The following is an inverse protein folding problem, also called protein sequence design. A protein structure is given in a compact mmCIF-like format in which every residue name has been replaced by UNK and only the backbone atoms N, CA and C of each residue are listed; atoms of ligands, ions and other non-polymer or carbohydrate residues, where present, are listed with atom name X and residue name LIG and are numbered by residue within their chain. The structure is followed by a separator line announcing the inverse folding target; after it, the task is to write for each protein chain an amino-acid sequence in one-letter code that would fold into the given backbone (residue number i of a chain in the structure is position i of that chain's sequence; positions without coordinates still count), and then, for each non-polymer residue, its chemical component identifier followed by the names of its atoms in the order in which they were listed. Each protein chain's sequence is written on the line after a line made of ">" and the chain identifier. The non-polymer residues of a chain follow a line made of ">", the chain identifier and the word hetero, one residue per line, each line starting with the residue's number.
data_IF_415866355275
#
_entry.id   IF_415866355275
#
_cell.length_a   1.000
_cell.length_b   1.000
_cell.length_c   1.000
_cell.angle_alpha   90.00
_cell.angle_beta   90.00
_cell.angle_gamma   90.00
#
_symmetry.space_group_name_H-M   'P 1'
#
loop_
_entity.id
_entity.type
_entity.pdbx_description
1 polymer ?
#
# COMPACT_ATOMS: atom_id res chain seq x y z
N UNK A 1 -7.53 64.17 16.63
CA UNK A 1 -7.08 63.15 16.21
C UNK A 1 -7.60 62.10 16.39
N UNK A 2 -8.05 61.80 18.17
CA UNK A 2 -8.43 60.35 18.79
C UNK A 2 -9.97 60.10 18.00
N UNK A 3 -11.07 60.82 17.35
CA UNK A 3 -12.41 60.49 16.82
C UNK A 3 -11.97 59.99 15.48
N UNK A 4 -10.90 60.29 14.73
CA UNK A 4 -10.66 60.08 13.36
C UNK A 4 -10.14 59.21 13.64
N UNK A 5 -9.16 58.14 14.36
CA UNK A 5 -8.27 56.87 14.21
C UNK A 5 -9.66 55.74 14.89
N UNK A 6 -10.67 56.43 15.62
CA UNK A 6 -11.89 55.44 16.30
C UNK A 6 -12.82 55.12 14.86
N UNK A 7 -13.50 55.80 14.07
CA UNK A 7 -13.91 55.42 12.95
C UNK A 7 -13.17 54.68 11.73
N UNK A 8 -11.66 54.35 11.52
CA UNK A 8 -10.85 53.98 10.66
C UNK A 8 -10.95 52.74 11.67
N UNK A 9 -11.08 52.15 12.74
CA UNK A 9 -11.07 50.78 13.71
C UNK A 9 -12.14 50.47 13.20
N UNK A 10 -13.73 51.06 13.47
CA UNK A 10 -14.74 50.71 13.39
C UNK A 10 -15.21 50.21 12.13
N UNK A 11 -14.37 51.01 10.95
CA UNK A 11 -14.84 50.53 9.79
C UNK A 11 -14.16 49.26 9.23
N UNK A 12 -12.27 48.73 9.78
CA UNK A 12 -11.57 48.45 9.68
C UNK A 12 -12.89 46.65 9.96
N UNK A 13 -13.37 46.76 11.59
CA UNK A 13 -13.65 46.24 11.67
C UNK A 13 -15.15 45.14 11.51
N UNK A 14 -16.17 46.61 10.88
CA UNK A 14 -16.98 45.86 9.91
C UNK A 14 -16.81 44.87 8.52
N UNK A 15 -15.70 45.89 8.01
CA UNK A 15 -14.84 45.07 6.68
C UNK A 15 -14.16 43.53 7.01
N UNK A 16 -13.83 43.75 8.20
CA UNK A 16 -13.22 41.84 8.73
C UNK A 16 -14.81 41.17 9.26
N UNK A 17 -15.58 41.78 9.67
CA UNK A 17 -16.91 40.94 9.75
C UNK A 17 -18.08 40.56 8.52
N UNK A 18 -17.64 41.08 7.78
CA UNK A 18 -18.65 40.72 6.10
C UNK A 18 -17.77 40.07 5.34
N UNK A 19 -16.09 39.51 5.81
CA UNK A 19 -15.31 39.11 5.13
C UNK A 19 -15.52 37.28 5.97
N UNK A 20 -15.38 37.62 7.09
CA UNK A 20 -16.05 36.49 8.09
C UNK A 20 -17.08 36.08 7.54
N UNK A 21 -18.59 36.98 7.39
CA UNK A 21 -19.58 35.98 7.09
C UNK A 21 -19.49 35.82 5.89
N UNK A 22 -19.26 36.17 4.81
CA UNK A 22 -19.18 35.56 3.52
C UNK A 22 -18.01 34.17 3.69
N UNK A 23 -16.84 34.49 4.25
CA UNK A 23 -16.50 33.09 4.29
C UNK A 23 -17.10 32.11 4.83
N UNK A 24 -17.60 32.39 6.15
CA UNK A 24 -18.63 31.29 6.55
C UNK A 24 -19.68 30.45 5.74
N UNK A 25 -20.09 31.61 5.16
CA UNK A 25 -21.42 31.15 3.89
C UNK A 25 -20.58 30.02 2.82
N UNK A 26 -19.87 30.82 2.35
CA UNK A 26 -19.09 29.91 1.49
C UNK A 26 -18.22 28.58 2.13
N UNK A 27 -17.93 28.74 2.74
CA UNK A 27 -17.52 27.24 3.60
C UNK A 27 -19.36 26.41 3.61
N UNK A 28 -19.68 26.42 4.21
CA UNK A 28 -21.05 26.23 4.68
C UNK A 28 -21.28 25.48 2.93
N UNK A 29 -21.35 26.10 1.93
CA UNK A 29 -21.48 25.75 0.40
C UNK A 29 -21.00 24.63 0.26
N UNK A 30 -19.69 24.69 0.17
CA UNK A 30 -18.64 23.92 0.03
C UNK A 30 -18.62 22.84 0.64
N UNK A 31 -18.82 22.79 2.12
CA UNK A 31 -19.21 21.26 2.95
C UNK A 31 -20.43 21.16 2.18
N UNK A 32 -21.67 21.43 1.86
CA UNK A 32 -23.03 20.91 1.05
C UNK A 32 -22.48 20.19 -0.37
N UNK A 33 -21.67 21.03 -1.65
CA UNK A 33 -21.34 20.29 -2.41
C UNK A 33 -20.55 19.12 -2.37
N UNK A 34 -19.64 19.35 -0.92
CA UNK A 34 -18.60 17.72 -0.63
C UNK A 34 -19.98 17.14 -0.44
N UNK A 35 -20.81 17.13 0.42
CA UNK A 35 -21.66 16.25 0.87
C UNK A 35 -22.31 15.76 -0.24
N UNK A 36 -22.82 16.51 -1.43
CA UNK A 36 -23.33 15.71 -2.17
C UNK A 36 -22.39 14.96 -3.46
N UNK A 37 -21.83 14.91 -3.27
CA UNK A 37 -20.73 13.96 -3.95
C UNK A 37 -20.04 15.45 -4.92
N UNK A 38 -20.62 16.49 -5.22
CA UNK A 38 -19.89 17.61 -6.68
C UNK A 38 -18.61 17.67 -5.96
N UNK A 39 -17.61 16.87 -6.01
CA UNK A 39 -16.13 17.35 -5.88
C UNK A 39 -15.60 18.30 -6.14
N UNK A 40 -16.13 18.12 -7.36
CA UNK A 40 -14.95 19.11 -9.03
C UNK A 40 -15.49 20.65 -7.90
N UNK A 41 -16.87 20.93 -7.65
CA UNK A 41 -17.08 22.30 -7.68
C UNK A 41 -16.86 22.54 -6.39
N UNK A 42 -16.72 21.31 -5.26
CA UNK A 42 -16.35 21.58 -3.97
C UNK A 42 -14.88 22.00 -4.02
N UNK A 43 -14.11 21.51 -4.45
CA UNK A 43 -13.19 21.78 -4.74
C UNK A 43 -12.67 23.72 -5.21
N UNK A 44 -13.25 23.72 -6.09
CA UNK A 44 -13.01 25.29 -6.66
C UNK A 44 -13.65 25.92 -5.88
N UNK A 45 -14.58 26.22 -4.74
CA UNK A 45 -14.64 26.86 -3.54
C UNK A 45 -14.29 26.81 -2.74
N UNK A 46 -13.45 25.65 -2.16
CA UNK A 46 -12.11 25.24 -1.36
C UNK A 46 -10.86 26.00 -1.89
N UNK A 47 -10.73 26.32 -3.02
CA UNK A 47 -9.64 26.90 -2.91
C UNK A 47 -9.87 28.33 -3.37
N UNK A 48 -10.80 29.07 -3.47
CA UNK A 48 -11.06 30.35 -3.01
C UNK A 48 -11.22 30.61 -1.63
N UNK A 49 -11.70 30.05 -1.08
CA UNK A 49 -11.51 30.15 0.86
C UNK A 49 -10.07 30.16 0.98
N UNK A 50 -9.40 28.77 0.73
CA UNK A 50 -7.94 28.38 0.57
C UNK A 50 -6.66 29.94 0.52
N UNK A 51 -7.44 30.44 -0.75
CA UNK A 51 -6.47 31.36 -1.07
C UNK A 51 -7.22 32.83 -0.19
N UNK A 52 -8.44 32.93 0.15
CA UNK A 52 -8.79 34.02 1.11
C UNK A 52 -8.04 33.73 2.58
N UNK A 53 -7.76 33.05 3.43
CA UNK A 53 -7.47 32.43 4.27
C UNK A 53 -6.18 31.23 4.30
N UNK A 54 -5.08 31.54 3.85
CA UNK A 54 -3.96 30.40 3.50
C UNK A 54 -3.59 29.70 5.06
N UNK A 55 -4.01 30.11 6.17
CA UNK A 55 -3.74 30.01 7.52
C UNK A 55 -4.53 29.05 8.01
N UNK A 56 -5.56 28.93 7.56
CA UNK A 56 -6.58 28.00 7.89
C UNK A 56 -6.67 26.11 7.43
N UNK A 57 -6.09 25.94 8.28
CA UNK A 57 -5.48 24.31 7.67
C UNK A 57 -6.92 23.55 7.56
N UNK A 58 -8.24 23.43 8.20
CA UNK A 58 -9.37 23.53 7.31
C UNK A 58 -9.42 23.44 6.42
N UNK A 59 -9.27 24.42 5.36
CA UNK A 59 -9.40 24.80 3.99
C UNK A 59 -9.10 24.16 2.96
N UNK A 60 -7.16 23.84 3.68
CA UNK A 60 -6.78 22.58 2.92
C UNK A 60 -6.65 21.15 3.27
N UNK A 61 -7.34 21.12 4.19
CA UNK A 61 -8.22 19.89 4.32
C UNK A 61 -8.83 19.17 3.75
N UNK A 62 -9.74 19.91 3.33
CA UNK A 62 -11.51 20.07 2.38
C UNK A 62 -10.62 20.04 0.74
N UNK A 63 -9.71 20.89 0.35
CA UNK A 63 -9.11 20.48 -0.81
C UNK A 63 -8.48 19.39 -0.87
N UNK A 64 -7.58 18.69 0.25
CA UNK A 64 -7.22 17.29 -0.11
C UNK A 64 -8.28 16.22 -0.06
N UNK A 65 -9.10 16.32 0.41
CA UNK A 65 -10.17 15.60 0.42
C UNK A 65 -11.01 15.76 -1.15
N UNK A 66 -11.21 16.40 -1.62
CA UNK A 66 -11.91 16.79 -2.71
C UNK A 66 -10.97 16.18 -3.61
N UNK A 67 -9.45 16.53 -3.79
CA UNK A 67 -8.39 15.69 -5.00
C UNK A 67 -8.74 14.52 -4.58
N UNK A 68 -8.82 13.99 -3.36
CA UNK A 68 -8.31 12.47 -3.19
C UNK A 68 -9.79 12.00 -3.65
N UNK A 69 -11.03 12.32 -3.56
CA UNK A 69 -12.58 11.56 -3.91
C UNK A 69 -12.10 11.82 -5.33
N UNK A 70 -11.32 12.43 -6.20
CA UNK A 70 -11.70 13.03 -7.27
C UNK A 70 -10.16 11.98 -8.17
N UNK A 71 -9.17 11.22 -7.37
CA UNK A 71 -8.12 10.40 -7.73
C UNK A 71 -6.68 11.03 -8.26
N UNK A 72 -7.15 12.31 -7.58
CA UNK A 72 -5.61 13.75 -8.01
C UNK A 72 -4.65 13.28 -6.74
N UNK A 73 -4.28 12.28 -6.59
CA UNK A 73 -3.42 11.77 -4.98
C UNK A 73 -1.92 12.55 -4.97
N UNK A 74 -1.42 13.04 -6.20
CA UNK A 74 -0.55 14.08 -5.99
C UNK A 74 -0.85 15.01 -5.44
N UNK A 75 -1.82 16.21 -5.72
CA UNK A 75 -2.49 17.03 -5.55
C UNK A 75 -2.91 17.10 -4.21
N UNK A 76 -3.60 15.64 -3.88
CA UNK A 76 -4.43 15.41 -1.99
C UNK A 76 -3.26 15.11 -1.42
N UNK A 77 -1.87 14.79 -1.84
CA UNK A 77 -1.03 15.23 -0.59
C UNK A 77 -0.54 16.42 -0.63
N UNK A 78 -0.38 16.94 -1.53
CA UNK A 78 0.34 18.69 -1.21
C UNK A 78 -0.11 19.05 -0.32
N UNK A 79 -1.85 19.38 -0.17
CA UNK A 79 -2.60 20.06 0.20
C UNK A 79 -2.79 19.37 1.38
N UNK A 80 -2.90 18.10 1.84
CA UNK A 80 -2.28 17.57 3.33
C UNK A 80 -1.18 17.88 3.71
N UNK A 81 0.01 17.91 3.13
CA UNK A 81 1.58 18.51 3.61
C UNK A 81 1.00 19.71 4.21
N UNK A 82 0.15 20.97 3.25
CA UNK A 82 -0.37 22.20 3.70
C UNK A 82 -0.49 22.05 5.46
N UNK A 83 -1.62 20.74 5.70
CA UNK A 83 -1.76 21.33 6.52
C UNK A 83 -1.37 20.92 7.42
N UNK A 84 -0.17 19.73 7.71
CA UNK A 84 1.05 19.21 8.52
C UNK A 84 1.64 20.50 9.03
N UNK A 85 1.75 21.16 7.96
CA UNK A 85 2.87 22.52 7.81
C UNK A 85 2.23 23.64 8.84
N UNK A 86 0.86 23.50 8.95
CA UNK A 86 0.26 24.13 9.93
C UNK A 86 -0.35 23.54 11.34
N UNK A 87 -0.80 22.48 11.10
CA UNK A 87 -1.16 21.47 12.15
C UNK A 87 0.02 20.44 12.55
N UNK A 88 0.79 19.93 13.02
CA UNK A 88 1.98 18.96 12.64
C UNK A 88 1.08 18.00 13.58
N UNK A 89 0.57 18.29 14.32
CA UNK A 89 -0.14 16.86 15.12
C UNK A 89 -1.60 16.35 14.48
N UNK A 90 -2.03 17.11 13.74
CA UNK A 90 -3.21 16.88 12.83
C UNK A 90 -3.83 15.34 12.31
N UNK A 91 -4.35 14.20 13.62
CA UNK A 91 -4.72 12.89 13.56
C UNK A 91 -5.00 12.72 12.20
N UNK A 92 -6.28 13.56 11.99
CA UNK A 92 -7.44 13.63 10.89
C UNK A 92 -6.79 13.38 9.62
N UNK A 93 -5.71 14.19 9.27
CA UNK A 93 -4.80 14.41 7.84
C UNK A 93 -4.02 13.30 7.95
N UNK A 94 -3.12 12.88 8.83
CA UNK A 94 -2.36 11.72 8.68
C UNK A 94 -3.25 10.48 8.01
N UNK A 95 -4.22 9.83 8.96
CA UNK A 95 -4.76 9.01 8.41
C UNK A 95 -5.70 9.03 7.10
N UNK A 96 -5.65 10.70 6.46
CA UNK A 96 -6.30 10.34 4.70
C UNK A 96 -5.17 9.99 4.19
N UNK A 97 -3.69 11.07 4.41
CA UNK A 97 -2.44 10.64 3.71
C UNK A 97 -1.84 9.06 3.84
N UNK A 98 -2.32 8.50 4.98
CA UNK A 98 -2.49 7.01 4.81
C UNK A 98 -3.18 6.16 3.82
N UNK A 99 -4.20 6.70 3.77
CA UNK A 99 -5.46 6.60 2.92
C UNK A 99 -4.88 6.44 1.56
N UNK A 100 -4.46 7.63 1.25
CA UNK A 100 -3.80 7.78 -0.52
C UNK A 100 -2.84 6.72 -0.46
N UNK A 101 -2.02 6.67 0.07
CA UNK A 101 -0.81 5.62 0.11
C UNK A 101 -1.13 4.37 0.19
N UNK A 102 -2.30 3.79 0.57
CA UNK A 102 -2.57 2.72 0.25
C UNK A 102 -3.69 2.70 -0.83
N UNK A 103 -4.50 4.03 -0.99
CA UNK A 103 -5.10 3.68 -2.80
C UNK A 103 -4.04 3.43 -3.94
N UNK A 104 -2.92 3.91 -3.76
CA UNK A 104 -1.61 4.47 -4.77
C UNK A 104 -0.79 2.90 -4.55
N UNK A 105 -1.19 1.50 -3.76
CA UNK A 105 -0.64 0.43 -3.24
C UNK A 105 0.96 1.25 -2.99
N UNK A 106 1.26 1.86 -2.46
CA UNK A 106 2.21 2.30 -1.21
C UNK A 106 1.78 1.86 0.17
N UNK A 107 1.39 0.28 0.18
CA UNK A 107 1.12 0.11 1.31
C UNK A 107 2.05 -0.24 2.94
N UNK A 108 3.49 0.07 2.85
CA UNK A 108 4.60 0.49 3.36
C UNK A 108 4.32 2.04 4.10
N UNK A 109 4.45 2.58 3.29
CA UNK A 109 4.04 4.21 3.49
C UNK A 109 2.67 5.01 4.52
N UNK A 110 1.81 3.88 3.90
CA UNK A 110 0.31 3.73 4.87
C UNK A 110 0.61 3.41 6.15
N UNK A 111 1.25 2.56 6.15
CA UNK A 111 1.73 1.66 7.93
C UNK A 111 2.94 2.69 8.38
N UNK A 112 3.24 3.29 8.22
CA UNK A 112 4.26 4.40 8.73
C UNK A 112 3.69 5.20 8.94
N UNK A 113 2.60 5.70 8.09
CA UNK A 113 1.35 7.32 8.57
C UNK A 113 0.39 6.89 9.85
N UNK A 114 0.02 5.39 9.79
CA UNK A 114 -0.87 4.95 10.55
C UNK A 114 -0.21 4.53 11.91
N UNK A 115 0.99 4.07 11.82
CA UNK A 115 1.92 3.81 13.58
C UNK A 115 2.02 5.62 13.65
N UNK A 116 2.61 6.17 13.11
CA UNK A 116 2.52 8.30 13.50
C UNK A 116 1.61 8.27 14.53
N UNK A 117 0.17 7.66 13.98
CA UNK A 117 -1.14 8.04 14.20
C UNK A 117 -1.30 7.42 15.82
N UNK A 118 -0.95 6.15 15.96
CA UNK A 118 -1.46 5.16 16.96
C UNK A 118 -0.24 5.73 17.84
N UNK A 119 0.97 6.44 17.77
CA UNK A 119 1.80 7.18 18.89
C UNK A 119 0.97 8.14 19.82
N UNK A 120 0.56 9.13 19.18
CA UNK A 120 -0.18 10.33 19.55
C UNK A 120 -1.46 9.54 20.13
N UNK A 121 -1.81 10.36 21.45
CA UNK A 121 -3.33 10.27 22.34
C UNK A 121 -4.32 10.51 21.38
N UNK A 122 -5.32 9.30 21.05
CA UNK A 122 -6.20 9.62 20.18
C UNK A 122 -7.13 8.81 20.93
N UNK A 123 -8.60 9.50 21.02
CA UNK A 123 -9.85 8.54 21.56
C UNK A 123 -9.67 6.64 21.03
N UNK A 124 -10.32 6.07 22.38
CA UNK A 124 -10.33 5.08 21.69
C UNK A 124 -11.35 3.83 20.50
N UNK A 125 -12.29 4.93 20.52
CA UNK A 125 -13.00 4.49 19.57
C UNK A 125 -12.03 4.15 18.05
N UNK A 126 -11.69 5.89 17.88
CA UNK A 126 -10.78 5.97 17.01
C UNK A 126 -9.74 5.28 16.60
N UNK A 127 -8.93 4.68 18.01
CA UNK A 127 -7.91 3.74 17.97
C UNK A 127 -8.47 2.78 17.46
N UNK A 128 -9.90 2.03 18.06
CA UNK A 128 -10.29 0.51 17.33
C UNK A 128 -10.19 0.92 15.76
N UNK A 129 -10.94 1.67 14.84
CA UNK A 129 -10.69 2.13 14.07
C UNK A 129 -9.32 2.06 12.70
N UNK A 130 -8.44 2.54 13.52
CA UNK A 130 -7.21 3.10 13.07
C UNK A 130 -6.82 1.43 12.82
N UNK A 131 -6.83 0.76 14.18
CA UNK A 131 -5.97 -0.72 14.06
C UNK A 131 -6.60 -1.96 13.07
N UNK A 132 -8.15 -1.36 12.67
CA UNK A 132 -9.08 -2.15 11.87
C UNK A 132 -8.18 -1.88 10.73
N UNK A 133 -7.94 -0.42 9.98
CA UNK A 133 -7.23 -0.06 8.90
C UNK A 133 -6.09 -0.63 8.76
N UNK A 134 -5.04 -0.90 9.77
CA UNK A 134 -4.14 -1.36 9.78
C UNK A 134 -3.71 -2.47 9.79
N UNK A 135 -4.95 -3.46 10.27
CA UNK A 135 -4.48 -5.15 9.65
C UNK A 135 -5.06 -4.77 8.09
N UNK A 136 -5.96 -4.28 7.56
CA UNK A 136 -6.18 -4.40 6.29
C UNK A 136 -4.76 -3.78 5.40
N UNK A 137 -4.14 -3.00 5.56
CA UNK A 137 -2.52 -2.83 5.33
C UNK A 137 -1.89 -3.45 5.10
N UNK A 138 -1.83 -4.15 6.81
CA UNK A 138 -0.15 -5.50 6.44
C UNK A 138 -1.02 -6.38 6.14
N UNK A 139 -2.21 -6.81 5.55
CA UNK A 139 -2.58 -8.08 4.71
C UNK A 139 -2.31 -7.75 3.45
N UNK A 140 -2.01 -6.26 3.13
CA UNK A 140 -1.94 -6.00 1.85
C UNK A 140 -0.73 -6.07 1.28
N UNK A 141 0.16 -6.22 2.51
CA UNK A 141 2.20 -5.83 2.37
C UNK A 141 1.91 -7.78 2.36
N UNK A 142 1.83 -8.24 3.80
CA UNK A 142 1.68 -9.60 3.62
C UNK A 142 1.15 -10.88 2.76
N UNK A 143 1.58 -10.78 1.53
CA UNK A 143 1.13 -11.61 0.29
C UNK A 143 2.26 -12.88 0.25
N UNK A 144 2.01 -13.68 1.20
CA UNK A 144 2.37 -15.14 1.09
C UNK A 144 1.48 -16.12 0.47
N UNK A 145 2.32 -16.60 -0.58
CA UNK A 145 2.41 -17.34 -1.32
C UNK A 145 2.50 -18.98 -1.61
N UNK A 146 1.82 -20.12 -1.48
CA UNK A 146 1.96 -21.05 -1.47
C UNK A 146 1.81 -22.20 -2.77
N UNK A 147 2.54 -22.95 -3.44
CA UNK A 147 2.93 -23.46 -4.36
C UNK A 147 3.52 -24.49 -4.35
N UNK A 148 2.89 -26.35 -4.81
CA UNK A 148 3.36 -27.42 -4.95
C UNK A 148 3.23 -28.05 -5.84
N UNK A 149 4.05 -29.29 -5.81
CA UNK A 149 3.35 -30.01 -7.08
C UNK A 149 3.93 -31.94 -6.54
N UNK A 150 3.02 -32.39 -6.86
CA UNK A 150 3.59 -34.18 -6.71
C UNK A 150 3.82 -34.59 -8.48
N UNK A 151 4.99 -35.26 -7.96
CA UNK A 151 5.52 -35.99 -9.40
C UNK A 151 5.46 -37.37 -9.07
N UNK A 152 4.81 -37.89 -10.06
CA UNK A 152 5.08 -40.01 -9.98
C UNK A 152 5.71 -40.49 -11.15
N UNK A 153 6.85 -40.99 -11.16
CA UNK A 153 7.84 -41.62 -12.17
C UNK A 153 7.74 -42.91 -12.08
N UNK A 154 7.21 -43.54 -13.23
CA UNK A 154 7.48 -45.01 -13.43
C UNK A 154 8.41 -45.30 -14.42
N UNK A 155 9.78 -45.83 -14.12
CA UNK A 155 10.81 -46.75 -14.95
C UNK A 155 10.85 -47.99 -15.46
N UNK A 156 10.74 -48.40 -16.76
CA UNK A 156 11.58 -49.58 -16.78
C UNK A 156 12.76 -50.17 -17.63
N UNK A 157 13.41 -50.68 -17.18
CA UNK A 157 15.02 -50.93 -17.82
C UNK A 157 14.57 -52.81 -18.54
N UNK A 158 14.89 -53.05 -19.83
CA UNK A 158 15.02 -54.03 -20.67
C UNK A 158 15.78 -54.68 -20.10
N UNK A 159 16.89 -54.24 -19.77
CA UNK A 159 18.06 -54.93 -19.62
C UNK A 159 18.45 -54.64 -18.25
N UNK A 160 18.39 -54.60 -17.04
CA UNK A 160 19.08 -54.16 -15.60
C UNK A 160 20.02 -55.13 -15.23
N UNK A 161 21.13 -55.37 -16.16
CA UNK A 161 22.41 -55.96 -15.36
C UNK A 161 23.34 -55.48 -16.25
N UNK A 162 24.47 -55.90 -15.75
CA UNK A 162 25.97 -55.12 -16.09
C UNK A 162 26.42 -55.72 -17.06
N UNK A 163 26.16 -56.44 -17.96
CA UNK A 163 26.70 -57.20 -19.32
C UNK A 163 26.56 -56.37 -20.49
N UNK A 164 26.80 -56.96 -21.46
CA UNK A 164 27.06 -56.10 -22.86
C UNK A 164 26.37 -56.82 -23.93
N UNK A 165 25.35 -57.52 -23.20
CA UNK A 165 23.67 -57.92 -23.71
C UNK A 165 24.27 -59.71 -24.71
N UNK A 166 25.09 -60.24 -24.00
CA UNK A 166 25.95 -61.59 -24.62
C UNK A 166 25.82 -62.45 -23.06
N UNK A 167 24.77 -63.69 -23.34
CA UNK A 167 24.87 -64.53 -22.79
C UNK A 167 26.07 -65.70 -22.20
N UNK A 168 27.33 -65.09 -22.65
CA UNK A 168 28.52 -66.18 -22.46
C UNK A 168 29.68 -64.96 -23.29
N UNK A 169 30.79 -65.05 -22.29
CA UNK A 169 32.10 -64.36 -22.93
C UNK A 169 32.98 -65.33 -23.07
N UNK A 170 33.88 -65.21 -23.87
CA UNK A 170 35.20 -66.29 -24.02
C UNK A 170 36.47 -65.23 -23.49
N UNK A 171 36.71 -65.58 -22.30
CA UNK A 171 38.57 -65.03 -22.29
C UNK A 171 39.49 -65.55 -23.12
N UNK A 172 40.34 -64.92 -23.95
CA UNK A 172 41.02 -65.29 -25.13
C UNK A 172 42.35 -66.24 -24.36
N UNK A 173 42.88 -64.90 -23.34
CA UNK A 173 44.20 -65.71 -22.79
C UNK A 173 43.76 -67.11 -21.84
N UNK A 174 42.89 -67.51 -22.02
CA UNK A 174 42.77 -68.86 -21.24
C UNK A 174 41.86 -70.18 -21.60
N UNK A 175 40.84 -69.67 -22.87
CA UNK A 175 39.98 -70.40 -23.49
C UNK A 175 39.20 -71.27 -23.00
N UNK A 176 38.65 -70.01 -22.22
CA UNK A 176 37.34 -70.45 -20.71
C UNK A 176 36.30 -69.55 -21.23
N UNK A 177 35.11 -69.90 -21.16
CA UNK A 177 34.11 -69.72 -21.63
C UNK A 177 33.20 -69.65 -19.89
N UNK A 178 33.01 -68.35 -19.54
CA UNK A 178 32.37 -67.98 -18.64
C UNK A 178 30.99 -67.47 -19.05
N UNK A 179 30.12 -68.25 -18.22
CA UNK A 179 28.38 -68.01 -18.52
C UNK A 179 28.38 -66.18 -18.19
N UNK A 180 27.23 -65.35 -18.59
CA UNK A 180 27.05 -64.02 -18.46
C UNK A 180 25.83 -64.40 -17.67
N UNK A 181 24.98 -63.45 -17.25
CA UNK A 181 23.61 -62.99 -16.55
C UNK A 181 22.81 -62.93 -17.91
N UNK A 182 21.40 -63.54 -17.77
CA UNK A 182 20.75 -63.44 -18.86
C UNK A 182 19.66 -61.77 -18.56
N UNK A 183 19.50 -61.55 -19.56
CA UNK A 183 19.22 -60.06 -19.50
C UNK A 183 17.35 -60.37 -18.50
N UNK A 184 17.58 -58.89 -17.67
CA UNK A 184 16.71 -59.36 -16.88
C UNK A 184 15.87 -58.06 -16.49
N UNK A 185 14.36 -57.67 -16.65
CA UNK A 185 13.81 -56.13 -16.82
C UNK A 185 13.91 -55.91 -15.05
N UNK A 186 13.81 -54.47 -14.85
CA UNK A 186 13.32 -53.90 -13.66
C UNK A 186 12.81 -52.77 -13.62
N UNK A 187 11.57 -52.71 -13.07
CA UNK A 187 10.81 -51.35 -12.51
C UNK A 187 11.22 -50.88 -11.48
N UNK A 188 10.65 -49.72 -11.94
CA UNK A 188 10.87 -48.32 -10.63
C UNK A 188 10.06 -47.05 -10.58
N UNK A 189 9.50 -47.37 -9.52
CA UNK A 189 8.75 -46.55 -8.79
C UNK A 189 9.38 -44.80 -8.40
N UNK A 190 9.18 -44.20 -8.52
CA UNK A 190 9.55 -42.84 -8.05
C UNK A 190 8.58 -41.71 -7.43
N UNK A 191 7.98 -41.50 -6.67
CA UNK A 191 7.37 -40.67 -6.09
C UNK A 191 8.04 -38.89 -5.81
N UNK A 192 7.61 -37.83 -5.60
CA UNK A 192 7.89 -36.53 -5.07
C UNK A 192 7.04 -35.57 -4.61
N UNK A 193 6.85 -34.78 -3.30
CA UNK A 193 6.13 -34.27 -3.07
C UNK A 193 7.47 -32.51 -2.82
N UNK A 194 7.05 -31.68 -3.58
CA UNK A 194 7.27 -30.50 -2.95
C UNK A 194 6.27 -29.69 -2.98
N UNK A 195 6.84 -28.65 -1.91
CA UNK A 195 5.96 -27.19 -1.05
C UNK A 195 6.92 -25.95 -1.34
N UNK A 196 6.67 -24.94 -1.56
CA UNK A 196 7.00 -23.47 -1.62
C UNK A 196 6.44 -22.48 -1.26
N UNK A 197 7.14 -21.87 0.37
CA UNK A 197 6.27 -21.10 0.46
C UNK A 197 6.97 -19.58 0.34
N UNK A 198 6.34 -18.87 -0.70
CA UNK A 198 7.03 -17.56 -0.88
C UNK A 198 6.53 -16.37 0.16
N UNK A 199 7.36 -15.38 0.39
CA UNK A 199 6.83 -14.50 1.10
C UNK A 199 7.25 -13.24 0.77
N UNK A 200 6.47 -12.32 0.31
CA UNK A 200 6.50 -11.27 -0.35
C UNK A 200 7.12 -9.96 0.68
N UNK A 201 8.19 -9.34 0.78
CA UNK A 201 8.50 -8.74 1.46
C UNK A 201 8.00 -7.25 1.36
N UNK A 202 7.73 -6.94 -0.13
CA UNK A 202 7.11 -5.55 -0.70
C UNK A 202 8.27 -5.11 -1.03
N UNK A 203 8.27 -3.97 -2.04
CA UNK A 203 9.19 -3.25 -2.76
C UNK A 203 10.22 -2.36 -1.65
N UNK A 204 11.23 -2.75 -1.46
CA UNK A 204 12.25 -1.75 -0.09
C UNK A 204 12.84 -0.83 -1.04
N UNK A 205 11.86 0.22 -1.70
CA UNK A 205 12.67 1.29 -2.21
C UNK A 205 13.05 2.24 -1.21
N UNK A 206 14.41 2.05 -1.15
CA UNK A 206 14.99 3.12 -0.57
C UNK A 206 16.26 2.59 0.30
N UNK A 207 17.05 1.76 -0.54
CA UNK A 207 18.47 1.78 -0.12
C UNK A 207 19.37 2.66 -0.94
N UNK A 208 19.50 3.79 -0.34
CA UNK A 208 20.66 4.95 -0.58
C UNK A 208 21.85 3.95 -0.62
N UNK A 209 22.34 3.77 -1.67
CA UNK A 209 23.99 2.82 -1.57
C UNK A 209 24.39 4.36 -1.04
N UNK A 210 25.25 4.24 0.24
CA UNK A 210 26.14 5.16 0.84
C UNK A 210 27.44 4.64 -0.06
#
# INVERSE_FOLDING_TARGET
>A
MKKFLLVLCTCTLVLAQNFVNDSKTEYENAIKLYNQKDFSYALKRFEKLSKADAQNPEFHFYVGLCHLELKEYNEALMAFDRVLMLDPLHVRVRLEIARVYFETGSYFLANEEINRVLRSNIPQNVRKNVLRFKENVEKKMNRSFFSGGVSVGFGYDSNANNDIGNTSFLVPSFNITVPGDAEKSDTSLSSSLYLNHIYDFGEKDNIILL
#
